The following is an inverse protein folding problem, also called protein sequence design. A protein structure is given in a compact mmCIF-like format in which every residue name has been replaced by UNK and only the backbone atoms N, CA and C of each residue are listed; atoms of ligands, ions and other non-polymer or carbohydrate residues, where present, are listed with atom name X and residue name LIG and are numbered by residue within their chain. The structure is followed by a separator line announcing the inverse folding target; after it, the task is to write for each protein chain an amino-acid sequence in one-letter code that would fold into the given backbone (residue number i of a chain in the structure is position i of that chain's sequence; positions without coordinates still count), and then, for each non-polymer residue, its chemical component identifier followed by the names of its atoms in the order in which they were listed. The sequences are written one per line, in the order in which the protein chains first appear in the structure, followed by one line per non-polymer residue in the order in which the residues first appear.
data_IF_507923782713
#
_entry.id   IF_507923782713
#
_cell.length_a   1.000
_cell.length_b   1.000
_cell.length_c   1.000
_cell.angle_alpha   90.00
_cell.angle_beta   90.00
_cell.angle_gamma   90.00
#
_symmetry.space_group_name_H-M   'P 1'
#
loop_
_entity.id
_entity.type
_entity.pdbx_description
1 polymer ?
#
# COMPACT_ATOMS: atom_id res chain seq x y z
N UNK A 1 29.74 16.47 21.37
CA UNK A 1 28.40 15.80 22.72
C UNK A 1 28.79 14.36 23.09
N UNK A 2 28.81 14.18 24.26
CA UNK A 2 29.34 12.59 24.98
C UNK A 2 28.33 12.39 25.19
N UNK A 3 28.48 10.59 24.87
CA UNK A 3 27.08 9.76 25.08
C UNK A 3 27.64 8.88 26.26
N UNK A 4 26.26 8.75 27.12
CA UNK A 4 27.08 8.01 28.33
C UNK A 4 26.17 6.76 28.02
N UNK A 5 26.64 5.42 29.01
CA UNK A 5 26.30 4.25 29.11
C UNK A 5 24.73 3.93 28.83
N UNK A 6 24.29 4.63 29.95
CA UNK A 6 22.83 4.80 30.42
C UNK A 6 22.20 5.28 29.15
N UNK A 7 22.51 6.88 28.48
CA UNK A 7 21.55 6.81 27.52
C UNK A 7 21.83 6.10 26.07
N UNK A 8 22.86 5.45 25.97
CA UNK A 8 22.92 4.65 25.02
C UNK A 8 21.73 3.08 25.14
N UNK A 9 21.77 2.94 26.58
CA UNK A 9 20.93 1.81 26.98
C UNK A 9 19.25 2.29 26.30
N UNK A 10 19.35 2.96 27.12
CA UNK A 10 17.58 3.94 27.09
C UNK A 10 17.72 4.19 25.68
N UNK A 11 18.18 4.58 24.53
CA UNK A 11 18.28 4.62 23.34
C UNK A 11 18.39 3.18 22.55
N UNK A 12 18.74 1.90 22.97
CA UNK A 12 18.66 0.93 22.85
C UNK A 12 17.19 0.20 23.13
N UNK A 13 16.61 0.52 24.22
CA UNK A 13 15.46 0.13 24.87
C UNK A 13 14.22 0.92 24.21
N UNK A 14 14.00 2.12 23.86
CA UNK A 14 13.13 3.35 23.27
C UNK A 14 13.24 3.06 21.75
N UNK A 15 14.44 2.12 21.12
CA UNK A 15 14.43 1.78 19.63
C UNK A 15 13.48 0.33 19.40
N UNK A 16 13.48 -0.52 20.43
CA UNK A 16 12.94 -1.79 20.77
C UNK A 16 11.42 -1.45 20.94
N UNK A 17 11.04 -0.47 21.86
CA UNK A 17 9.78 -0.32 21.81
C UNK A 17 9.11 0.36 20.55
N UNK A 18 9.71 1.31 19.91
CA UNK A 18 8.91 1.98 19.58
C UNK A 18 9.70 1.50 17.66
N UNK A 19 10.17 0.71 17.19
CA UNK A 19 10.04 -0.19 16.00
C UNK A 19 9.03 -0.97 16.02
N UNK A 20 7.71 -0.52 14.63
CA UNK A 20 6.81 -1.12 14.24
C UNK A 20 7.46 -1.62 12.74
N UNK A 21 7.34 -3.08 12.43
CA UNK A 21 7.76 -3.75 11.80
C UNK A 21 9.02 -3.67 11.26
N UNK A 22 9.75 -3.18 10.54
CA UNK A 22 11.06 -2.48 10.02
C UNK A 22 11.51 -1.24 10.01
N UNK A 23 10.43 -0.54 11.01
CA UNK A 23 10.77 0.70 11.07
C UNK A 23 10.61 1.98 12.31
N UNK A 24 11.61 2.20 12.68
CA UNK A 24 12.07 2.97 13.82
C UNK A 24 11.31 4.32 13.99
N UNK A 25 10.39 4.65 15.13
CA UNK A 25 9.61 5.82 15.20
C UNK A 25 11.14 6.90 15.85
N UNK A 26 11.64 7.50 15.29
CA UNK A 26 12.35 8.12 15.84
C UNK A 26 11.80 9.24 16.31
N UNK A 27 11.08 9.97 16.15
CA UNK A 27 10.04 11.33 16.52
C UNK A 27 9.56 10.87 17.81
N UNK A 28 8.93 9.48 18.24
CA UNK A 28 9.17 8.50 19.97
C UNK A 28 10.34 8.61 20.32
N UNK A 29 11.23 7.93 19.82
CA UNK A 29 12.90 7.94 20.72
C UNK A 29 13.25 8.97 21.06
N UNK A 30 13.41 10.18 20.40
CA UNK A 30 13.99 11.65 20.61
C UNK A 30 13.38 11.97 22.02
N UNK A 31 11.84 11.88 22.70
CA UNK A 31 11.06 12.08 23.54
C UNK A 31 11.49 11.36 24.52
N UNK A 32 12.06 10.01 24.66
CA UNK A 32 12.48 8.68 25.88
C UNK A 32 13.91 9.41 26.02
N UNK A 33 14.57 9.54 24.93
CA UNK A 33 15.83 9.78 24.94
C UNK A 33 16.36 11.07 25.70
N UNK A 34 15.63 12.13 25.23
CA UNK A 34 16.39 13.58 25.50
C UNK A 34 17.10 14.07 24.72
N UNK A 35 17.42 13.70 23.36
CA UNK A 35 18.20 13.73 22.38
C UNK A 35 17.60 14.09 20.92
N UNK A 36 18.05 15.44 20.04
CA UNK A 36 17.22 15.01 18.95
C UNK A 36 16.74 13.59 17.73
N UNK A 37 16.22 13.69 17.23
CA UNK A 37 15.52 12.41 16.44
C UNK A 37 16.72 11.64 15.55
N UNK A 38 17.89 13.15 14.99
CA UNK A 38 19.04 12.75 14.13
C UNK A 38 19.98 12.45 15.39
N UNK A 39 20.10 12.57 16.32
CA UNK A 39 21.38 12.13 17.51
C UNK A 39 20.92 10.80 17.48
N UNK A 40 20.01 10.65 17.93
CA UNK A 40 19.16 9.30 18.21
C UNK A 40 20.10 8.03 16.81
N UNK A 41 19.54 8.38 15.53
CA UNK A 41 19.71 7.76 14.83
C UNK A 41 21.11 7.49 14.26
N UNK A 42 21.43 8.53 14.21
CA UNK A 42 23.34 8.55 13.92
C UNK A 42 24.05 7.52 14.99
N UNK A 43 23.78 7.90 16.17
CA UNK A 43 23.97 6.82 17.61
C UNK A 43 23.73 5.31 17.20
N UNK A 44 22.40 4.99 17.00
CA UNK A 44 21.98 3.73 16.79
C UNK A 44 22.61 2.93 15.52
N UNK A 45 22.48 3.84 14.38
CA UNK A 45 22.63 2.90 12.94
C UNK A 45 24.31 2.99 12.81
N UNK A 46 25.02 4.18 13.38
CA UNK A 46 26.59 4.05 12.78
C UNK A 46 27.23 3.91 13.90
N UNK A 47 27.25 4.81 15.11
CA UNK A 47 28.23 4.39 15.88
C UNK A 47 28.00 2.88 16.77
N UNK A 48 26.92 2.49 16.80
CA UNK A 48 26.73 1.36 17.65
C UNK A 48 26.21 -0.03 16.74
N UNK A 49 25.60 0.85 15.51
CA UNK A 49 25.79 -0.52 13.79
C UNK A 49 24.32 -1.51 14.47
N UNK A 50 23.59 -1.38 15.27
CA UNK A 50 22.52 -1.67 15.93
C UNK A 50 21.49 -2.23 14.47
N UNK A 51 21.60 -1.34 13.62
CA UNK A 51 20.15 -1.49 12.64
C UNK A 51 20.38 -2.61 11.74
N UNK A 52 19.51 -3.97 12.22
CA UNK A 52 19.87 -5.14 11.31
C UNK A 52 18.66 -4.68 9.98
N UNK A 53 17.89 -4.20 9.83
CA UNK A 53 17.07 -4.07 8.59
C UNK A 53 17.16 -2.63 7.81
N UNK A 54 17.32 -3.32 6.57
CA UNK A 54 17.38 -2.10 5.43
C UNK A 54 16.24 -1.02 4.95
N UNK A 55 16.39 -0.14 5.11
CA UNK A 55 14.83 1.32 4.63
C UNK A 55 14.72 1.04 3.08
N UNK A 56 15.92 0.61 2.18
CA UNK A 56 15.51 0.14 0.86
C UNK A 56 15.04 -0.94 0.40
N UNK A 57 14.25 -1.32 1.16
CA UNK A 57 13.11 -2.74 0.36
C UNK A 57 13.40 -2.61 -0.68
N UNK A 58 13.79 -3.81 -1.81
CA UNK A 58 13.00 -4.07 -2.87
C UNK A 58 11.63 -3.97 -2.78
N UNK A 59 10.90 -3.47 -3.74
CA UNK A 59 9.19 -4.00 -4.21
C UNK A 59 9.35 -4.98 -4.75
N UNK A 60 8.49 -6.07 -4.20
CA UNK A 60 7.84 -7.15 -4.99
C UNK A 60 6.88 -7.04 -5.78
N UNK A 61 6.59 -7.74 -6.92
CA UNK A 61 5.20 -7.53 -8.22
C UNK A 61 4.34 -7.33 -6.69
N UNK A 62 3.78 -8.19 -6.21
CA UNK A 62 2.87 -8.31 -5.30
C UNK A 62 2.90 -6.91 -4.20
N UNK A 63 3.61 -6.28 -4.20
CA UNK A 63 3.24 -5.18 -2.72
C UNK A 63 3.20 -4.48 -3.99
N UNK A 64 3.61 -4.10 -5.52
CA UNK A 64 3.13 -2.86 -6.42
C UNK A 64 2.11 -3.04 -6.82
N UNK A 65 0.89 -4.45 -6.57
CA UNK A 65 0.06 -4.91 -7.30
C UNK A 65 -1.07 -4.10 -6.24
N UNK A 66 -0.76 -4.73 -5.06
CA UNK A 66 -1.15 -4.47 -3.47
C UNK A 66 -1.12 -2.84 -3.45
N UNK A 67 -0.02 -2.37 -3.59
CA UNK A 67 -0.22 -0.66 -3.83
C UNK A 67 -1.35 0.39 -4.78
N UNK A 68 -1.15 -0.57 -5.89
CA UNK A 68 -1.84 0.18 -6.81
C UNK A 68 -3.75 -0.23 -6.66
N UNK A 69 -4.20 -1.45 -6.18
CA UNK A 69 -5.61 -2.22 -5.43
C UNK A 69 -5.77 -1.15 -4.30
N UNK A 70 -5.13 -0.71 -3.73
CA UNK A 70 -5.36 0.17 -1.89
C UNK A 70 -5.28 1.61 -2.70
N UNK A 71 -4.57 2.09 -4.07
CA UNK A 71 -4.81 3.42 -4.55
C UNK A 71 -5.64 3.48 -5.12
N UNK A 72 -6.58 2.52 -5.99
CA UNK A 72 -7.58 1.82 -6.65
C UNK A 72 -8.26 2.54 -6.12
N UNK A 73 -9.19 2.03 -4.94
CA UNK A 73 -9.73 1.84 -4.08
C UNK A 73 -9.90 2.92 -2.82
N UNK A 74 -8.58 3.74 -2.38
CA UNK A 74 -8.97 4.49 -1.15
C UNK A 74 -7.90 5.86 -1.63
N UNK A 75 -7.93 5.93 -3.02
CA UNK A 75 -7.24 6.46 -3.57
C UNK A 75 -5.45 7.07 -2.71
N UNK A 76 -5.25 8.45 -3.04
CA UNK A 76 -3.81 8.59 -2.90
C UNK A 76 -3.50 9.11 -1.66
N UNK A 77 -4.02 8.55 -0.40
CA UNK A 77 -4.27 8.79 1.22
C UNK A 77 -2.54 7.58 1.51
N UNK A 78 -2.02 8.13 1.14
CA UNK A 78 -0.48 7.39 1.50
C UNK A 78 -0.07 7.37 3.21
N UNK A 79 -0.78 8.39 3.75
CA UNK A 79 -0.42 7.98 5.32
C UNK A 79 -1.14 6.84 5.92
N UNK A 80 -2.44 6.59 5.45
CA UNK A 80 -3.59 5.95 5.65
C UNK A 80 -2.90 4.66 4.90
N UNK A 81 -2.69 4.50 3.89
CA UNK A 81 -2.37 3.04 3.50
C UNK A 81 -0.72 3.00 4.12
N UNK A 82 0.36 3.77 4.19
CA UNK A 82 1.27 3.41 5.07
C UNK A 82 0.90 3.10 6.52
N UNK A 83 0.19 3.74 7.47
CA UNK A 83 -0.22 3.02 8.68
C UNK A 83 -0.41 1.89 8.81
N UNK A 84 -1.71 1.25 7.76
CA UNK A 84 -2.72 0.09 7.77
C UNK A 84 -1.75 -1.02 6.85
N UNK A 85 -1.16 -0.66 5.67
CA UNK A 85 -0.85 -1.92 4.62
C UNK A 85 0.44 -1.87 4.69
N UNK A 86 1.30 -0.63 5.14
CA UNK A 86 2.84 -0.48 4.21
C UNK A 86 3.60 -0.39 5.99
N UNK A 87 3.13 -0.78 6.69
CA UNK A 87 3.85 0.03 7.99
C UNK A 87 5.76 -0.21 7.92
N UNK A 88 6.31 -0.99 7.01
CA UNK A 88 7.40 -0.76 6.95
C UNK A 88 8.46 0.58 6.27
N UNK A 89 7.23 0.96 4.95
CA UNK A 89 7.72 1.94 4.69
C UNK A 89 7.18 3.18 4.95
N UNK A 90 7.61 4.41 4.33
CA UNK A 90 7.22 5.41 4.22
C UNK A 90 5.97 5.80 3.55
N UNK A 91 5.33 6.75 3.64
CA UNK A 91 4.49 7.62 2.53
C UNK A 91 4.85 8.01 1.46
N UNK A 92 6.14 8.51 1.36
CA UNK A 92 6.70 9.08 0.35
C UNK A 92 7.34 8.16 -0.17
N UNK A 93 7.80 6.85 0.20
CA UNK A 93 8.22 6.05 -0.42
C UNK A 93 6.69 5.15 -1.43
N UNK A 94 5.65 5.24 -1.25
CA UNK A 94 4.50 4.77 -1.70
C UNK A 94 4.19 5.88 -2.76
N UNK A 95 4.32 6.71 -2.70
CA UNK A 95 3.67 8.01 -3.65
C UNK A 95 5.05 7.60 -4.85
N UNK A 96 6.23 8.07 -4.36
CA UNK A 96 7.13 7.52 -5.37
C UNK A 96 7.20 6.26 -6.38
N UNK A 97 6.62 5.07 -5.45
CA UNK A 97 6.67 3.86 -6.37
C UNK A 97 5.44 3.50 -7.11
N UNK A 98 4.37 4.36 -6.38
CA UNK A 98 2.82 4.82 -7.35
C UNK A 98 3.23 5.78 -8.87
N UNK A 99 3.93 6.77 -8.49
CA UNK A 99 4.03 7.44 -9.50
C UNK A 99 5.56 6.71 -10.88
N UNK A 100 6.47 6.08 -10.28
CA UNK A 100 6.84 5.21 -11.22
C UNK A 100 6.54 4.50 -11.69
N UNK A 101 5.79 3.05 -10.85
CA UNK A 101 5.29 2.14 -11.75
C UNK A 101 4.09 3.02 -12.10
N UNK A 102 3.44 3.56 -12.25
CA UNK A 102 2.45 4.44 -13.02
C UNK A 102 1.80 4.83 -14.43
N UNK A 103 3.51 4.76 -14.76
CA UNK A 103 3.94 4.91 -16.07
C UNK A 103 3.36 3.54 -17.20
N UNK A 104 4.14 2.36 -16.54
CA UNK A 104 3.70 0.92 -16.84
C UNK A 104 2.07 0.70 -16.14
N UNK A 105 1.34 1.50 -15.46
CA UNK A 105 0.36 1.04 -15.79
C UNK A 105 -0.60 1.70 -16.77
N UNK A 106 -0.32 3.01 -17.17
CA UNK A 106 -1.04 3.68 -17.86
C UNK A 106 -0.97 2.35 -19.50
N UNK A 107 -0.04 1.84 -19.87
CA UNK A 107 0.13 1.38 -20.50
C UNK A 107 -0.47 0.42 -20.38
N UNK A 108 -0.86 -0.62 -19.30
CA UNK A 108 -1.52 -1.79 -18.73
C UNK A 108 -2.74 -1.54 -19.53
N UNK A 109 -3.49 -0.34 -18.79
CA UNK A 109 -4.85 0.05 -18.94
C UNK A 109 -4.88 0.68 -20.35
N UNK A 110 -4.32 0.80 -21.23
CA UNK A 110 -4.32 1.20 -22.69
C UNK A 110 -4.50 -0.11 -23.41
N UNK A 111 -3.49 -1.40 -23.44
CA UNK A 111 -4.23 -2.55 -23.85
C UNK A 111 -5.26 -3.13 -23.07
N UNK A 112 -5.36 -3.16 -22.05
CA UNK A 112 -6.97 -3.41 -21.64
C UNK A 112 -8.13 -2.83 -22.78
N UNK A 113 -7.93 -1.72 -22.41
CA UNK A 113 -8.77 -0.72 -23.76
C UNK A 113 -8.56 -1.22 -24.91
N UNK A 114 -7.58 -1.21 -25.58
CA UNK A 114 -7.46 -2.07 -27.15
C UNK A 114 -8.00 -3.50 -27.09
N UNK A 115 -8.05 -4.60 -25.92
CA UNK A 115 -8.58 -6.10 -26.04
C UNK A 115 -9.99 -5.62 -25.76
N UNK A 116 -10.40 -4.82 -24.65
CA UNK A 116 -11.78 -4.78 -25.07
C UNK A 116 -12.77 -4.18 -26.16
N UNK A 117 -11.88 -3.50 -26.94
CA UNK A 117 -12.30 -2.76 -28.15
C UNK A 117 -12.02 -3.51 -29.88
N UNK A 118 -10.89 -4.28 -29.76
CA UNK A 118 -10.99 -5.18 -30.61
C UNK A 118 -10.46 -6.09 -30.83
N UNK A 119 -10.26 -6.77 -30.09
CA UNK A 119 -10.24 -8.26 -29.60
C UNK A 119 -8.74 -8.52 -30.17
N UNK A 120 -7.92 -7.78 -30.12
CA UNK A 120 -6.44 -7.57 -30.70
C UNK A 120 -5.98 -8.64 -29.84
N UNK A 121 -5.38 -10.02 -29.94
CA UNK A 121 -4.40 -10.96 -28.85
C UNK A 121 -2.88 -10.61 -30.01
N UNK A 122 -2.07 -9.66 -29.37
CA UNK A 122 -0.79 -9.70 -29.29
C UNK A 122 0.22 -10.57 -28.70
N UNK A 123 -0.17 -10.79 -27.73
CA UNK A 123 0.32 -11.94 -26.68
C UNK A 123 -0.01 -12.34 -25.55
N UNK A 124 0.02 -13.64 -25.10
CA UNK A 124 -0.83 -14.77 -24.40
C UNK A 124 -0.01 -14.28 -23.48
N UNK A 125 1.19 -14.06 -23.13
CA UNK A 125 1.78 -13.83 -21.82
C UNK A 125 1.36 -12.61 -20.80
N UNK A 126 1.10 -11.37 -21.96
CA UNK A 126 0.78 -9.89 -21.60
C UNK A 126 -0.99 -10.02 -21.14
N UNK A 127 -1.58 -11.01 -21.83
CA UNK A 127 -2.88 -10.90 -21.15
C UNK A 127 -2.87 -11.53 -19.98
N UNK A 128 -2.44 -12.75 -19.80
CA UNK A 128 -2.35 -13.90 -18.36
C UNK A 128 -1.96 -12.58 -17.64
N UNK A 129 -0.69 -12.05 -17.19
CA UNK A 129 0.03 -10.87 -16.73
C UNK A 129 -1.28 -9.46 -16.36
N UNK A 130 -2.17 -9.45 -17.16
CA UNK A 130 -3.33 -8.17 -17.17
C UNK A 130 -4.27 -8.67 -16.25
N UNK A 131 -4.97 -10.29 -16.69
CA UNK A 131 -5.97 -11.28 -15.85
C UNK A 131 -5.57 -11.20 -14.51
N UNK A 132 -4.17 -11.20 -14.18
CA UNK A 132 -3.83 -11.16 -13.13
C UNK A 132 -4.19 -10.27 -11.88
N UNK A 133 -3.87 -8.78 -12.57
CA UNK A 133 -3.43 -7.85 -12.32
C UNK A 133 -5.14 -7.79 -11.82
N UNK A 134 -6.04 -7.64 -12.69
CA UNK A 134 -7.25 -7.41 -12.63
C UNK A 134 -8.01 -8.52 -11.47
N UNK A 135 -7.57 -9.50 -11.41
CA UNK A 135 -8.08 -10.63 -10.49
C UNK A 135 -8.03 -10.27 -9.06
N UNK A 136 -6.52 -9.84 -8.91
CA UNK A 136 -6.14 -8.74 -7.53
C UNK A 136 -7.10 -7.82 -7.35
N UNK A 137 -7.06 -6.47 -8.26
CA UNK A 137 -7.96 -5.46 -8.28
C UNK A 137 -9.32 -5.98 -7.14
N UNK A 138 -9.79 -6.84 -8.28
CA UNK A 138 -11.21 -7.83 -7.60
C UNK A 138 -11.62 -8.13 -6.60
N UNK A 139 -10.31 -8.77 -5.96
CA UNK A 139 -10.19 -9.20 -4.98
C UNK A 139 -9.89 -8.30 -3.82
N UNK A 140 -9.22 -7.36 -3.69
CA UNK A 140 -9.03 -6.10 -3.04
C UNK A 140 -10.68 -5.53 -2.97
N UNK A 141 -11.49 -5.16 -3.98
CA UNK A 141 -12.68 -4.31 -3.95
C UNK A 141 -13.36 -5.53 -3.21
N UNK A 142 -13.85 -6.63 -3.45
CA UNK A 142 -14.31 -7.31 -2.53
C UNK A 142 -14.65 -7.38 -0.72
N UNK A 143 -12.89 -7.76 -1.01
CA UNK A 143 -12.49 -7.39 0.26
C UNK A 143 -13.34 -5.96 1.59
N UNK A 144 -13.12 -4.95 0.54
CA UNK A 144 -13.38 -3.64 0.71
C UNK A 144 -14.67 -3.76 1.00
N UNK A 145 -15.95 -4.00 -0.16
CA UNK A 145 -17.28 -3.89 -0.11
C UNK A 145 -17.86 -5.27 0.57
N UNK A 146 -17.41 -6.14 1.39
CA UNK A 146 -17.50 -7.24 2.37
C UNK A 146 -17.62 -6.18 3.95
N UNK A 147 -16.01 -5.25 4.13
CA UNK A 147 -16.08 -4.55 5.30
C UNK A 147 -16.93 -3.81 5.27
N UNK A 148 -17.28 -2.62 4.09
CA UNK A 148 -18.68 -1.87 4.16
C UNK A 148 -19.67 -2.52 4.48
N UNK A 149 -20.16 -3.62 4.22
CA UNK A 149 -21.50 -4.11 4.32
C UNK A 149 -21.68 -4.42 6.06
N UNK A 150 -20.46 -4.96 6.45
CA UNK A 150 -19.86 -4.89 8.08
C UNK A 150 -20.15 -3.85 8.60
N UNK A 151 -20.21 -2.77 7.98
CA UNK A 151 -20.02 -1.88 8.86
C UNK A 151 -21.83 -0.90 9.09
N UNK A 152 -22.14 -1.21 7.43
CA UNK A 152 -23.60 -1.09 7.85
C UNK A 152 -24.77 -1.74 8.39
N UNK A 153 -23.73 -2.92 8.71
CA UNK A 153 -24.95 -4.02 9.57
C UNK A 153 -24.70 -3.58 10.97
N UNK A 154 -23.76 -2.65 10.96
CA UNK A 154 -23.27 -2.15 12.80
C UNK A 154 -22.27 -3.09 13.60
N UNK A 155 -21.79 -3.94 12.56
CA UNK A 155 -20.65 -4.89 13.04
C UNK A 155 -19.43 -4.64 12.87
N UNK A 156 -19.47 -3.03 13.03
CA UNK A 156 -17.80 -2.32 13.08
C UNK A 156 -16.47 -2.65 14.02
N UNK A 157 -16.66 -3.39 14.87
CA UNK A 157 -16.29 -3.70 16.00
C UNK A 157 -15.46 -5.32 15.22
N UNK A 158 -16.23 -6.07 14.85
CA UNK A 158 -15.59 -6.89 13.56
C UNK A 158 -14.28 -6.67 12.93
N UNK A 159 -14.23 -5.22 12.36
CA UNK A 159 -13.29 -4.69 11.34
C UNK A 159 -11.95 -3.91 12.81
N UNK A 160 -10.78 -4.53 12.10
CA UNK A 160 -9.88 -4.28 13.20
C UNK A 160 -9.26 -3.02 13.15
N UNK A 161 -9.86 -1.96 12.15
CA UNK A 161 -9.41 -0.56 12.26
C UNK A 161 -10.59 0.32 11.56
N UNK A 162 -11.14 1.26 12.91
CA UNK A 162 -12.29 2.20 12.49
C UNK A 162 -11.99 3.41 11.54
N UNK A 163 -10.84 3.80 11.61
CA UNK A 163 -10.34 4.65 10.65
C UNK A 163 -10.77 4.27 8.81
N UNK A 164 -10.49 2.99 8.54
CA UNK A 164 -10.82 1.78 7.70
C UNK A 164 -12.46 2.77 7.26
N UNK A 165 -13.26 2.30 8.11
CA UNK A 165 -14.65 1.95 8.26
C UNK A 165 -15.36 3.46 7.89
N UNK A 166 -14.70 4.68 8.49
CA UNK A 166 -15.42 5.64 8.30
C UNK A 166 -14.73 6.68 7.25
N UNK A 167 -13.31 6.24 6.60
CA UNK A 167 -13.39 6.61 5.60
C UNK A 167 -13.61 5.88 4.17
N UNK A 168 -13.96 4.41 4.54
CA UNK A 168 -14.94 3.71 3.46
C UNK A 168 -16.44 5.02 2.96
N UNK A 169 -17.13 5.19 4.18
CA UNK A 169 -18.22 5.75 4.50
C UNK A 169 -18.27 7.32 3.93
N UNK A 170 -16.85 8.20 3.60
CA UNK A 170 -16.93 9.46 2.97
C UNK A 170 -16.20 9.42 1.90
N UNK A 171 -16.00 8.11 1.16
CA UNK A 171 -15.81 8.00 -0.62
C UNK A 171 -16.44 7.41 -1.21
N UNK A 172 -17.87 6.47 -0.43
CA UNK A 172 -18.79 6.28 -1.35
C UNK A 172 -19.80 7.47 -2.06
N UNK A 173 -19.32 8.89 -1.64
CA UNK A 173 -20.19 9.94 -2.21
C UNK A 173 -19.45 10.06 -3.22
N UNK A 174 -18.58 9.57 -3.93
CA UNK A 174 -17.72 10.52 -4.69
C UNK A 174 -17.81 9.21 -5.71
N UNK A 175 -17.49 7.97 -5.89
CA UNK A 175 -17.52 7.30 -6.22
C UNK A 175 -19.36 7.11 -7.35
N UNK A 176 -19.96 7.40 -7.42
CA UNK A 176 -20.80 7.97 -8.62
C UNK A 176 -20.51 9.01 -9.95
N UNK A 177 -19.43 9.09 -9.56
CA UNK A 177 -18.37 9.78 -10.82
C UNK A 177 -17.61 8.66 -11.36
N UNK A 178 -18.64 8.14 -12.36
CA UNK A 178 -18.11 7.48 -13.29
C UNK A 178 -16.76 6.95 -14.19
N UNK A 179 -15.99 5.56 -13.66
CA UNK A 179 -14.96 5.50 -14.57
C UNK A 179 -15.78 5.94 -16.26
N UNK A 180 -14.32 6.64 -16.47
CA UNK A 180 -14.29 7.10 -18.17
C UNK A 180 -14.64 6.08 -19.09
N UNK A 181 -14.56 4.61 -18.63
CA UNK A 181 -14.87 3.52 -19.83
C UNK A 181 -16.19 3.20 -19.49
N UNK A 182 -16.34 2.57 -20.24
CA UNK A 182 -17.71 1.90 -20.96
C UNK A 182 -17.68 0.15 -20.23
N UNK A 183 -16.92 -0.07 -19.39
CA UNK A 183 -17.23 -1.49 -19.05
C UNK A 183 -16.53 -1.68 -17.54
N UNK A 184 -17.35 -2.55 -16.83
CA UNK A 184 -16.95 -3.02 -15.30
C UNK A 184 -15.21 -3.61 -14.72
N UNK A 185 -15.19 -3.47 -13.80
CA UNK A 185 -13.99 -4.24 -13.75
C UNK A 185 -14.35 -5.92 -13.96
N UNK A 186 -15.41 -6.38 -14.11
CA UNK A 186 -15.84 -7.61 -13.91
C UNK A 186 -16.08 -8.03 -15.40
N UNK A 187 -16.50 -7.07 -16.25
CA UNK A 187 -16.18 -7.35 -17.41
C UNK A 187 -15.51 -7.15 -18.21
N UNK A 188 -14.07 -6.71 -17.99
CA UNK A 188 -12.81 -6.67 -17.86
C UNK A 188 -12.65 -7.99 -17.60
N UNK A 189 -12.25 -8.48 -16.60
CA UNK A 189 -11.93 -10.05 -16.11
C UNK A 189 -12.25 -11.02 -17.40
N UNK A 190 -14.18 -11.00 -17.16
CA UNK A 190 -14.56 -11.96 -17.85
C UNK A 190 -14.04 -12.51 -19.35
N UNK A 191 -14.44 -11.35 -19.81
CA UNK A 191 -13.83 -10.61 -21.39
C UNK A 191 -12.26 -11.71 -21.31
N UNK A 192 -11.04 -11.20 -20.53
CA UNK A 192 -9.89 -11.92 -20.87
C UNK A 192 -9.53 -13.01 -20.87
N UNK A 193 -10.47 -13.46 -20.02
CA UNK A 193 -10.83 -14.89 -19.75
C UNK A 193 -10.90 -15.99 -20.66
N UNK A 194 -12.51 -14.97 -21.26
CA UNK A 194 -12.96 -15.85 -22.93
C UNK A 194 -12.09 -15.78 -24.08
N UNK A 195 -10.70 -14.90 -24.08
CA UNK A 195 -9.60 -15.04 -25.09
C UNK A 195 -9.11 -15.94 -24.69
N UNK A 196 -8.48 -16.06 -23.20
CA UNK A 196 -7.69 -17.19 -22.96
C UNK A 196 -7.71 -18.44 -22.82
N UNK A 197 -9.20 -18.64 -23.05
CA UNK A 197 -9.83 -20.21 -23.08
C UNK A 197 -10.09 -20.43 -21.73
N UNK A 198 -9.84 -19.59 -20.43
CA UNK A 198 -10.03 -20.43 -18.81
C UNK A 198 -11.72 -20.16 -18.39
#
# INVERSE_FOLDING_TARGET
MKWTNEEKERLIESVKAHTVGNRIQWSLVQNEVGKSANQCKSMYIIQLNLKQFSSNQKWSYDQTLQLFALVYNYGTQWQFLQKNYFPSRTAGQLKQKYLHAGKQTKAQMQLVRQLMENDVVDCKAEMEQILENLVVQQKTRNKVDEQIKQIEQGQSALIPDLDVAQFLIKQRKVEEQKCEYRYTLDDCVEKIKRLLGQ
#
